data_IF_659476690187
#
_entry.id   IF_659476690187
#
_cell.length_a   1.000
_cell.length_b   1.000
_cell.length_c   1.000
_cell.angle_alpha   90.00
_cell.angle_beta   90.00
_cell.angle_gamma   90.00
#
_symmetry.space_group_name_H-M   'P 1'
#
loop_
_entity.id
_entity.type
_entity.pdbx_description
1 polymer ?
#
# COMPACT_ATOMS: atom_id res chain seq x y z
N UNK A 1 10.46 -17.91 -34.44
CA UNK A 1 9.30 -18.11 -33.62
C UNK A 1 9.55 -17.46 -32.19
N UNK A 2 9.52 -16.33 -31.83
CA UNK A 2 9.61 -15.72 -30.53
C UNK A 2 8.27 -15.78 -29.54
N UNK A 3 8.30 -16.75 -28.66
CA UNK A 3 7.83 -17.07 -27.73
C UNK A 3 7.65 -16.10 -26.32
N UNK A 4 8.27 -15.17 -26.49
CA UNK A 4 8.66 -14.50 -25.22
C UNK A 4 7.03 -14.00 -24.70
N UNK A 5 6.55 -14.76 -23.71
CA UNK A 5 5.62 -14.46 -23.27
C UNK A 5 6.04 -13.14 -22.44
N UNK A 6 5.20 -12.35 -22.17
CA UNK A 6 5.57 -10.87 -21.32
C UNK A 6 4.95 -11.21 -20.21
N UNK A 7 5.57 -11.65 -19.95
CA UNK A 7 5.74 -11.85 -17.91
C UNK A 7 5.48 -10.72 -17.17
N UNK A 8 3.87 -10.75 -16.85
CA UNK A 8 2.99 -9.70 -16.43
C UNK A 8 3.32 -9.45 -15.25
N UNK A 9 3.94 -7.80 -15.17
CA UNK A 9 4.30 -7.09 -13.94
C UNK A 9 3.13 -7.17 -13.20
N UNK A 10 3.33 -7.70 -11.97
CA UNK A 10 2.08 -7.56 -10.88
C UNK A 10 2.67 -7.11 -9.80
N UNK A 11 2.29 -5.94 -9.49
CA UNK A 11 2.68 -5.01 -8.09
C UNK A 11 1.72 -5.77 -6.72
N UNK A 12 1.52 -6.53 -6.00
CA UNK A 12 0.68 -6.72 -5.24
C UNK A 12 1.12 -5.30 -3.92
N UNK A 13 -0.16 -4.95 -3.22
CA UNK A 13 -0.13 -4.25 -2.24
C UNK A 13 -0.21 -4.80 -0.93
N UNK A 14 1.19 -4.71 -0.26
CA UNK A 14 1.51 -5.09 0.85
C UNK A 14 2.24 -3.60 1.48
N UNK A 15 2.12 -3.52 2.73
CA UNK A 15 2.47 -2.57 3.94
C UNK A 15 4.21 -2.26 3.49
N UNK A 16 4.76 -2.88 3.31
CA UNK A 16 6.26 -2.36 3.13
C UNK A 16 6.41 -1.55 1.49
N UNK A 17 5.38 -2.40 0.71
CA UNK A 17 5.17 -1.62 -0.85
C UNK A 17 4.99 -0.02 -0.37
N UNK A 18 3.93 0.12 0.55
CA UNK A 18 2.60 1.01 0.70
C UNK A 18 4.21 2.50 1.37
N UNK A 19 5.18 1.48 2.28
CA UNK A 19 5.86 2.59 2.93
C UNK A 19 7.27 2.98 2.18
N UNK A 20 7.56 1.99 0.90
CA UNK A 20 8.27 2.49 -0.17
C UNK A 20 7.80 3.30 -1.26
N UNK A 21 6.51 3.20 -1.36
CA UNK A 21 6.25 3.80 -2.30
C UNK A 21 5.95 5.63 -1.90
N UNK A 22 7.16 6.32 -3.07
CA UNK A 22 6.98 8.27 -3.42
C UNK A 22 5.52 8.94 -3.75
N UNK A 23 4.43 7.98 -4.00
CA UNK A 23 3.35 8.69 -4.92
C UNK A 23 3.08 10.05 -3.56
N UNK A 24 3.51 9.76 -2.47
CA UNK A 24 2.81 10.50 -1.38
C UNK A 24 3.62 12.03 -1.73
N UNK A 25 4.65 11.96 -2.14
CA UNK A 25 5.77 13.11 -1.97
C UNK A 25 5.40 13.65 -3.61
N UNK A 26 4.81 12.66 -4.61
CA UNK A 26 4.52 12.86 -5.82
C UNK A 26 4.22 14.73 -6.21
N UNK A 27 4.93 15.64 -7.20
CA UNK A 27 4.27 16.58 -7.26
C UNK A 27 3.24 16.69 -7.96
N UNK A 28 2.63 15.55 -9.06
CA UNK A 28 1.40 15.49 -9.57
C UNK A 28 0.13 15.34 -8.26
N UNK A 29 0.52 14.78 -7.01
CA UNK A 29 -0.86 14.83 -6.12
C UNK A 29 -0.38 16.08 -5.21
N UNK A 30 0.57 16.52 -4.72
CA UNK A 30 0.65 17.60 -4.09
C UNK A 30 -0.06 18.38 -3.52
N UNK A 31 -0.71 18.96 -5.02
CA UNK A 31 -1.39 20.20 -4.98
C UNK A 31 -2.87 19.48 -4.99
N UNK A 32 -3.13 18.44 -5.06
CA UNK A 32 -4.66 18.17 -4.86
C UNK A 32 -5.46 18.04 -3.87
N UNK A 33 -6.50 18.58 -3.82
CA UNK A 33 -7.42 19.15 -2.59
C UNK A 33 -8.03 17.80 -2.45
N UNK A 34 -8.04 16.77 -2.95
CA UNK A 34 -8.54 15.55 -2.86
C UNK A 34 -7.93 14.48 -2.01
N UNK A 35 -6.69 14.75 -2.36
CA UNK A 35 -5.97 13.84 -2.10
C UNK A 35 -5.27 14.03 -0.94
N UNK A 36 -5.39 15.51 -0.19
CA UNK A 36 -4.45 15.57 0.96
C UNK A 36 -4.85 15.13 2.02
N UNK A 37 -6.17 14.95 2.92
CA UNK A 37 -6.70 13.95 3.18
C UNK A 37 -6.08 12.55 3.49
N UNK A 38 -5.76 12.18 2.59
CA UNK A 38 -5.89 10.65 1.96
C UNK A 38 -4.26 10.59 2.55
N UNK A 39 -3.80 11.37 1.92
CA UNK A 39 -1.94 11.69 2.54
C UNK A 39 -2.10 11.80 4.09
N UNK A 40 -2.77 12.42 4.93
CA UNK A 40 -2.89 12.73 6.08
C UNK A 40 -2.86 11.23 7.13
N UNK A 41 -3.92 11.10 6.41
CA UNK A 41 -4.75 9.17 7.06
C UNK A 41 -3.30 8.89 6.95
N UNK A 42 -3.10 8.34 5.72
CA UNK A 42 -1.65 7.52 5.84
C UNK A 42 -0.49 7.65 6.13
N UNK A 43 -0.16 9.07 6.60
CA UNK A 43 0.97 9.55 7.51
C UNK A 43 0.76 9.20 8.93
N UNK A 44 -0.58 9.32 9.66
CA UNK A 44 -1.01 9.46 10.54
C UNK A 44 -0.88 8.08 10.92
N UNK A 45 -1.26 6.81 10.41
CA UNK A 45 -1.26 5.06 10.05
C UNK A 45 0.41 4.55 10.49
N UNK A 46 1.21 5.40 9.95
CA UNK A 46 2.56 5.36 9.74
C UNK A 46 3.09 5.57 11.28
N UNK A 47 2.88 6.88 11.52
CA UNK A 47 3.08 7.70 12.68
C UNK A 47 2.70 7.15 14.23
N UNK A 48 1.45 6.64 13.78
CA UNK A 48 0.57 6.03 14.94
C UNK A 48 -0.21 4.25 14.41
N UNK A 49 1.26 3.08 14.82
CA UNK A 49 0.59 1.62 14.69
C UNK A 49 -0.33 1.38 15.63
N UNK A 50 -0.79 2.03 16.66
CA UNK A 50 -1.22 2.09 17.80
C UNK A 50 -2.82 1.97 17.65
N UNK A 51 -3.00 3.20 16.48
CA UNK A 51 -4.36 3.84 16.23
C UNK A 51 -4.89 2.37 15.25
N UNK A 52 -4.16 1.94 14.78
CA UNK A 52 -4.63 0.87 13.67
C UNK A 52 -4.78 -0.20 14.30
N UNK A 53 -4.37 -0.57 15.33
CA UNK A 53 -4.54 -1.72 16.31
C UNK A 53 -6.02 -1.63 17.13
N UNK A 54 -6.21 -0.13 17.38
CA UNK A 54 -7.05 0.49 17.87
C UNK A 54 -8.16 0.31 17.31
N UNK A 55 -8.48 0.90 15.83
CA UNK A 55 -9.18 1.36 14.69
C UNK A 55 -9.70 -0.41 14.95
N UNK A 56 -8.91 -1.22 14.20
CA UNK A 56 -9.42 -3.11 14.05
C UNK A 56 -9.95 -3.52 15.46
N UNK A 57 -9.38 -3.25 16.32
CA UNK A 57 -10.47 -3.16 17.66
C UNK A 57 -11.35 -3.02 17.79
N UNK A 58 -11.89 -1.63 17.27
CA UNK A 58 -13.41 -1.13 17.53
C UNK A 58 -14.39 -0.92 16.32
N UNK A 59 -13.48 -1.71 15.42
CA UNK A 59 -14.61 -1.98 14.04
C UNK A 59 -15.04 -3.30 13.66
N UNK A 60 -15.05 -4.40 14.92
CA UNK A 60 -15.16 -5.32 15.12
C UNK A 60 -14.66 -6.02 14.18
N UNK A 61 -13.93 -6.66 13.72
CA UNK A 61 -13.43 -7.21 12.25
C UNK A 61 -12.75 -8.31 12.94
N UNK A 62 -12.48 -8.05 14.43
CA UNK A 62 -11.86 -9.16 15.31
C UNK A 62 -12.88 -10.04 15.82
N UNK A 63 -13.60 -10.27 14.91
CA UNK A 63 -15.02 -11.89 15.53
C UNK A 63 -14.49 -12.69 15.66
N UNK A 64 -12.87 -12.93 16.23
CA UNK A 64 -12.40 -14.09 16.45
C UNK A 64 -11.31 -13.86 17.41
N UNK A 65 -12.23 -13.68 18.85
CA UNK A 65 -11.55 -13.59 19.93
C UNK A 65 -10.98 -14.56 20.39
N UNK A 66 -10.47 -15.69 19.88
CA UNK A 66 -9.58 -16.80 20.39
C UNK A 66 -8.36 -16.39 20.31
N UNK A 67 -8.48 -15.61 19.14
CA UNK A 67 -7.20 -15.26 18.16
C UNK A 67 -6.18 -14.43 19.29
N UNK A 68 -7.29 -13.12 20.15
CA UNK A 68 -6.95 -12.19 20.81
C UNK A 68 -6.40 -12.90 22.11
N UNK A 69 -7.00 -13.91 22.43
CA UNK A 69 -6.57 -14.58 23.90
C UNK A 69 -5.04 -14.84 23.84
N UNK A 70 -4.67 -15.30 22.81
CA UNK A 70 -3.02 -15.72 22.22
C UNK A 70 -2.01 -14.72 22.69
N UNK A 71 -2.11 -13.64 21.86
CA UNK A 71 -1.59 -11.92 21.66
C UNK A 71 -1.42 -11.40 22.95
N UNK A 72 -0.11 -11.01 23.49
CA UNK A 72 0.59 -10.60 24.32
C UNK A 72 0.57 -9.11 23.72
N UNK A 73 -0.46 -8.24 24.01
CA UNK A 73 -0.47 -7.06 23.57
C UNK A 73 1.03 -5.95 24.27
N UNK A 74 0.97 -6.57 25.15
CA UNK A 74 2.34 -5.82 25.71
C UNK A 74 3.69 -6.27 25.69
N UNK A 75 3.97 -7.55 24.62
CA UNK A 75 4.69 -8.41 23.76
C UNK A 75 4.75 -7.43 22.85
N UNK A 76 3.84 -7.53 22.07
CA UNK A 76 3.93 -6.51 20.77
C UNK A 76 4.38 -5.31 20.83
N UNK A 77 4.01 -4.38 21.93
CA UNK A 77 4.71 -2.96 22.36
C UNK A 77 6.20 -3.12 22.60
N UNK A 78 6.90 -3.90 22.58
CA UNK A 78 8.17 -3.96 23.08
C UNK A 78 9.30 -4.64 22.12
N UNK A 79 8.48 -5.26 21.44
CA UNK A 79 9.09 -5.62 19.81
C UNK A 79 9.61 -4.49 18.82
N UNK A 80 11.08 -5.01 18.36
CA UNK A 80 11.84 -4.51 17.46
C UNK A 80 10.88 -4.23 16.22
N UNK A 81 11.17 -3.11 15.30
CA UNK A 81 10.68 -2.93 14.22
C UNK A 81 10.49 -4.27 13.46
N UNK A 82 11.78 -4.96 13.27
CA UNK A 82 12.14 -6.26 12.54
C UNK A 82 11.28 -7.41 12.89
N UNK A 83 11.39 -7.60 14.36
CA UNK A 83 10.19 -8.33 14.93
C UNK A 83 8.70 -8.71 14.65
N UNK A 84 8.09 -7.19 14.44
CA UNK A 84 6.88 -6.31 13.83
C UNK A 84 6.72 -6.67 12.98
N UNK A 85 7.96 -6.71 12.19
CA UNK A 85 7.56 -7.00 10.59
C UNK A 85 7.36 -8.62 9.69
N UNK A 86 8.70 -9.36 10.59
CA UNK A 86 8.44 -10.67 10.75
C UNK A 86 7.12 -11.30 11.06
N UNK A 87 6.66 -10.96 12.04
CA UNK A 87 5.28 -11.16 13.02
C UNK A 87 4.32 -10.99 11.47
N UNK A 88 4.04 -9.76 11.02
CA UNK A 88 3.09 -8.93 10.11
C UNK A 88 3.28 -9.94 9.12
N UNK A 89 4.51 -10.67 8.33
CA UNK A 89 5.08 -11.29 6.95
C UNK A 89 4.10 -13.03 7.54
N UNK A 90 4.50 -12.85 8.58
CA UNK A 90 3.91 -14.31 8.79
C UNK A 90 2.65 -14.38 8.84
N UNK A 91 2.13 -13.68 9.76
CA UNK A 91 0.21 -13.47 9.88
C UNK A 91 -0.02 -13.47 8.65
N UNK A 92 0.02 -12.36 7.21
CA UNK A 92 0.17 -12.41 6.02
C UNK A 92 -0.35 -13.90 5.11
N UNK A 93 1.14 -14.55 5.51
CA UNK A 93 0.96 -15.85 4.63
C UNK A 93 0.14 -17.08 4.92
N UNK A 94 -0.66 -16.61 6.49
CA UNK A 94 -1.38 -17.90 7.47
C UNK A 94 -2.88 -17.68 7.25
N UNK A 95 -3.05 -16.20 6.80
CA UNK A 95 -4.39 -15.36 6.75
C UNK A 95 -4.72 -15.67 5.37
N UNK A 96 -6.02 -16.59 5.33
CA UNK A 96 -6.71 -16.35 3.76
C UNK A 96 -6.90 -15.28 3.16
N UNK A 97 -6.53 -15.64 1.73
CA UNK A 97 -6.39 -13.90 0.93
C UNK A 97 -7.87 -13.68 1.05
N UNK A 98 -9.33 -13.76 1.11
CA UNK A 98 -10.31 -13.31 1.48
C UNK A 98 -10.68 -12.59 2.64
N UNK A 99 -9.94 -12.77 3.43
CA UNK A 99 -9.33 -11.93 4.75
C UNK A 99 -8.98 -10.69 4.61
N UNK A 100 -7.21 -11.19 4.01
CA UNK A 100 -6.59 -9.83 4.12
C UNK A 100 -6.78 -8.81 2.91
N UNK A 101 -7.78 -9.19 1.95
CA UNK A 101 -8.15 -8.53 1.30
C UNK A 101 -9.52 -7.46 1.92
N UNK A 102 -10.20 -8.08 2.88
CA UNK A 102 -11.19 -7.13 3.77
C UNK A 102 -10.34 -6.21 4.50
N UNK A 103 -8.76 -6.97 4.92
CA UNK A 103 -7.97 -5.41 6.21
C UNK A 103 -7.29 -4.88 5.25
N UNK A 104 -7.14 -4.94 3.94
CA UNK A 104 -6.44 -3.95 2.93
C UNK A 104 -7.38 -2.64 3.10
N UNK A 105 -6.81 -1.43 3.39
CA UNK A 105 -7.30 0.08 2.91
C UNK A 105 -8.14 -0.08 1.13
N UNK A 106 -9.12 0.39 0.85
CA UNK A 106 -9.60 0.68 -0.03
C UNK A 106 -9.06 0.98 -1.06
N UNK A 107 -8.71 0.91 -2.45
CA UNK A 107 -8.11 1.83 -3.69
C UNK A 107 -8.37 2.95 -3.58
N UNK A 108 -9.69 3.09 -3.11
CA UNK A 108 -10.74 4.71 -3.36
C UNK A 108 -9.76 5.65 -2.13
N UNK A 109 -9.66 4.84 -1.06
CA UNK A 109 -8.99 5.72 0.03
C UNK A 109 -7.30 6.14 0.56
N UNK A 110 -6.82 5.22 -0.40
CA UNK A 110 -5.55 5.45 -0.58
C UNK A 110 -4.71 6.43 -1.67
N UNK A 111 -3.54 7.09 -1.25
CA UNK A 111 -2.99 8.35 -2.15
C UNK A 111 -1.68 7.45 -2.63
N UNK A 112 -2.12 5.96 -3.04
CA UNK A 112 -0.88 5.28 -3.29
C UNK A 112 -0.86 4.04 -2.74
N UNK A 113 -0.04 2.99 -3.61
CA UNK A 113 1.24 2.79 -4.85
C UNK A 113 -0.14 2.40 -5.67
N UNK A 114 0.06 3.84 -6.80
CA UNK A 114 -0.95 3.14 -7.94
C UNK A 114 -0.46 2.52 -8.87
N UNK A 115 0.82 1.90 -8.72
CA UNK A 115 1.22 0.95 -9.66
C UNK A 115 0.42 -0.77 -9.31
N UNK A 116 -0.10 -0.67 -8.05
CA UNK A 116 -0.37 -1.54 -6.89
C UNK A 116 -2.03 -1.80 -7.34
N UNK A 117 -2.61 -0.27 -6.86
CA UNK A 117 -4.10 -0.39 -7.22
C UNK A 117 -4.72 -0.08 -8.50
N UNK A 118 -4.37 0.61 -8.97
CA UNK A 118 -4.64 1.15 -10.09
C UNK A 118 -4.54 2.78 -9.97
N UNK A 119 -5.37 3.21 -10.94
CA UNK A 119 -5.74 4.62 -11.25
C UNK A 119 -6.13 5.30 -9.82
N UNK A 120 -5.85 6.99 -9.97
CA UNK A 120 -6.25 7.48 -8.52
C UNK A 120 -7.98 7.77 -9.16
N UNK A 121 -8.32 7.73 -7.96
CA UNK A 121 -9.63 8.14 -8.08
C UNK A 121 -10.44 9.73 -7.83
N UNK A 122 -9.15 10.38 -7.82
CA UNK A 122 -9.08 12.23 -7.73
C UNK A 122 -8.99 12.58 -8.82
N UNK A 123 -9.96 13.35 -9.37
CA UNK A 123 -9.87 14.13 -10.90
C UNK A 123 -8.75 15.69 -10.74
N UNK A 124 -8.21 15.75 -9.39
CA UNK A 124 -7.79 16.99 -9.48
C UNK A 124 -6.29 16.75 -9.12
N UNK A 125 -5.81 16.11 -9.68
CA UNK A 125 -3.99 15.51 -9.73
C UNK A 125 -3.64 16.66 -10.82
N UNK A 126 -2.16 16.51 -10.76
CA UNK A 126 -1.98 18.14 -11.45
C UNK A 126 -0.69 17.31 -12.56
N UNK A 127 -1.26 16.43 -13.80
CA UNK A 127 -0.09 15.78 -14.62
C UNK A 127 0.76 16.51 -15.32
N UNK A 128 0.61 18.17 -15.31
CA UNK A 128 2.09 18.60 -15.94
C UNK A 128 2.91 18.42 -15.05
N UNK A 129 2.94 17.97 -13.74
CA UNK A 129 4.15 18.17 -12.83
C UNK A 129 5.18 16.39 -13.59
N UNK A 130 6.15 16.46 -12.76
CA UNK A 130 6.80 15.56 -13.25
C UNK A 130 6.75 14.52 -12.26
N UNK A 131 5.97 13.32 -12.62
CA UNK A 131 6.05 11.97 -11.83
C UNK A 131 7.13 11.46 -11.05
N UNK A 132 6.90 10.74 -9.86
CA UNK A 132 8.21 10.57 -9.02
C UNK A 132 8.11 9.03 -9.57
N UNK A 133 7.39 8.36 -10.51
CA UNK A 133 7.64 6.95 -10.08
C UNK A 133 8.77 6.54 -10.95
N UNK A 134 9.92 6.99 -11.62
CA UNK A 134 11.11 6.30 -12.08
C UNK A 134 11.92 6.88 -11.18
N UNK A 135 11.77 7.46 -10.29
CA UNK A 135 13.00 7.59 -8.86
C UNK A 135 12.31 6.75 -7.42
N UNK A 136 10.99 6.09 -7.85
CA UNK A 136 10.26 5.38 -6.41
C UNK A 136 11.55 3.89 -6.83
N UNK A 137 11.26 3.15 -5.00
CA UNK A 137 12.15 2.19 -5.11
C UNK A 137 11.43 1.24 -5.37
N UNK A 138 9.76 1.20 -5.29
CA UNK A 138 9.12 0.11 -5.69
C UNK A 138 9.45 0.08 -7.26
N UNK A 139 9.18 1.51 -8.48
CA UNK A 139 9.06 0.94 -9.71
C UNK A 139 10.89 0.01 -10.19
N UNK A 140 11.86 0.44 -8.74
CA UNK A 140 12.93 -0.09 -9.65
C UNK A 140 13.13 -1.57 -8.85
N UNK A 141 12.53 -1.92 -8.08
CA UNK A 141 12.24 -3.20 -7.63
C UNK A 141 11.30 -4.46 -8.13
N UNK A 142 10.75 -3.86 -8.96
CA UNK A 142 9.43 -4.64 -9.80
C UNK A 142 10.02 -4.32 -11.17
N UNK A 143 11.11 -3.91 -11.51
CA UNK A 143 11.25 -3.32 -13.02
C UNK A 143 10.10 -2.78 -13.91
N UNK A 144 9.55 -1.93 -12.75
CA UNK A 144 8.40 -1.96 -14.15
C UNK A 144 8.53 -0.69 -15.46
N UNK A 145 9.68 -0.08 -15.40
CA UNK A 145 10.16 0.60 -16.69
C UNK A 145 9.72 -0.44 -18.22
N UNK A 146 9.90 -2.02 -17.76
CA UNK A 146 9.63 -2.85 -18.82
C UNK A 146 8.05 -2.95 -19.45
N UNK A 147 7.36 -2.18 -18.44
CA UNK A 147 5.75 -2.75 -18.46
C UNK A 147 5.35 -1.60 -19.05
N UNK A 148 3.85 -1.76 -19.55
CA UNK A 148 2.75 -0.59 -20.29
C UNK A 148 1.63 -0.29 -19.07
N UNK A 149 1.63 0.94 -18.53
CA UNK A 149 2.64 1.92 -18.74
C UNK A 149 3.29 2.03 -17.99
N UNK A 150 4.68 2.94 -17.98
CA UNK A 150 5.67 2.55 -17.59
C UNK A 150 5.89 3.87 -16.78
N UNK A 151 5.25 5.32 -16.19
CA UNK A 151 5.09 6.24 -15.57
C UNK A 151 3.59 6.63 -15.27
N UNK A 152 3.22 7.43 -14.35
CA UNK A 152 1.87 8.19 -14.49
C UNK A 152 1.17 6.93 -13.93
N UNK A 153 1.25 6.04 -12.86
CA UNK A 153 0.33 4.23 -12.43
C UNK A 153 -1.24 5.29 -12.23
N UNK A 154 -1.15 6.40 -11.64
CA UNK A 154 -2.19 7.42 -11.26
C UNK A 154 -3.10 7.81 -12.16
N UNK A 155 -2.52 8.06 -13.26
CA UNK A 155 -3.49 8.16 -14.75
C UNK A 155 -3.20 7.15 -15.44
N UNK A 156 -2.97 6.06 -15.76
CA UNK A 156 -2.84 5.15 -16.39
C UNK A 156 -3.38 3.94 -15.95
N UNK A 157 -2.70 3.74 -14.67
CA UNK A 157 -3.57 2.29 -14.24
C UNK A 157 -2.32 1.03 -13.78
N UNK A 158 -2.53 0.36 -13.88
CA UNK A 158 -1.21 -0.91 -13.36
C UNK A 158 -0.42 -1.47 -14.37
N UNK A 159 1.19 -1.46 -14.19
CA UNK A 159 1.60 -1.69 -15.42
C UNK A 159 1.06 -3.12 -15.74
N UNK A 160 1.21 -3.71 -17.21
CA UNK A 160 0.70 -4.53 -17.83
C UNK A 160 2.02 -5.21 -18.30
#
# INVERSE_FOLDING_TARGET
MSLFGHKKIQVNLTYDIILKCKCTSCPVQTSSVCIQPKIAARNDMIQNPNKMVQQIMTTGMMKNVEMMKNMDISRMMTMSREEQKRMSDEMMKNTPKEETDKMMPKPEDMPGPYCAIGMAVCKDLDYTKTCLCSSCPVFRDFGLGKGKPNIYYCKNGKPA
#
